data_IF_776800139672
#
_entry.id   IF_776800139672
#
_cell.length_a   1.000
_cell.length_b   1.000
_cell.length_c   1.000
_cell.angle_alpha   90.00
_cell.angle_beta   90.00
_cell.angle_gamma   90.00
#
_symmetry.space_group_name_H-M   'P 1'
#
loop_
_entity.id
_entity.type
_entity.pdbx_description
1 polymer ?
#
# COMPACT_ATOMS: atom_id res chain seq x y z
N UNK A 1 -6.54 13.22 -7.01
CA UNK A 1 -6.74 11.50 -7.01
C UNK A 1 -6.23 12.03 -8.33
N UNK A 2 -5.42 10.76 -8.77
CA UNK A 2 -4.73 10.06 -9.75
C UNK A 2 -5.01 8.77 -9.66
N UNK A 3 -5.87 8.23 -10.10
CA UNK A 3 -6.10 7.12 -10.25
C UNK A 3 -5.00 6.04 -10.48
N UNK A 4 -4.51 5.15 -9.75
CA UNK A 4 -3.35 4.27 -9.93
C UNK A 4 -3.73 2.89 -11.32
N UNK A 5 -3.32 2.83 -12.35
CA UNK A 5 -3.37 2.43 -13.25
C UNK A 5 -3.28 0.65 -13.06
N UNK A 6 -2.74 0.31 -11.91
CA UNK A 6 -2.70 -0.89 -11.16
C UNK A 6 -4.00 -1.04 -10.30
N UNK A 7 -4.30 -2.44 -9.77
CA UNK A 7 -4.85 -2.71 -8.42
C UNK A 7 -4.45 -3.39 -7.60
N UNK A 8 -4.95 -3.32 -6.68
CA UNK A 8 -4.40 -4.32 -5.08
C UNK A 8 -5.34 -5.00 -4.89
N UNK A 9 -5.81 -6.15 -5.04
CA UNK A 9 -6.91 -6.98 -4.34
C UNK A 9 -6.65 -7.71 -3.44
N UNK A 10 -8.09 -7.24 -2.86
CA UNK A 10 -8.03 -8.04 -1.10
C UNK A 10 -8.37 -9.31 -0.96
N UNK A 11 -7.44 -9.92 -0.18
CA UNK A 11 -7.77 -11.39 -0.08
C UNK A 11 -8.62 -11.85 1.40
N UNK A 12 -9.41 -10.75 1.73
CA UNK A 12 -9.93 -10.91 3.12
C UNK A 12 -9.38 -10.34 4.12
N UNK A 13 -9.96 -10.00 5.41
CA UNK A 13 -9.04 -9.86 6.49
C UNK A 13 -8.21 -8.56 6.70
N UNK A 14 -8.87 -7.34 5.88
CA UNK A 14 -7.88 -6.06 5.33
C UNK A 14 -6.61 -6.70 4.85
N UNK A 15 -6.35 -7.63 4.00
CA UNK A 15 -5.08 -8.03 3.58
C UNK A 15 -5.45 -7.99 2.33
N UNK A 16 -4.37 -7.24 1.14
CA UNK A 16 -4.35 -6.74 0.18
C UNK A 16 -3.07 -7.08 -0.27
N UNK A 17 -3.17 -7.79 -2.13
CA UNK A 17 -1.90 -8.23 -2.56
C UNK A 17 -1.79 -7.64 -3.90
N UNK A 18 -0.66 -7.24 -4.44
CA UNK A 18 -0.72 -6.01 -5.37
C UNK A 18 -0.29 -6.97 -6.43
N UNK A 19 0.03 -6.95 -8.04
CA UNK A 19 0.81 -7.57 -9.10
C UNK A 19 2.07 -7.19 -9.08
N UNK A 20 2.53 -8.35 -10.00
CA UNK A 20 3.85 -8.15 -10.44
C UNK A 20 4.48 -6.55 -10.53
N UNK A 21 4.23 -6.23 -11.53
CA UNK A 21 4.42 -4.90 -11.49
C UNK A 21 4.28 -3.24 -10.56
N UNK A 22 3.46 -3.36 -9.45
CA UNK A 22 3.01 -2.91 -8.49
C UNK A 22 3.69 -3.06 -6.95
N UNK A 23 4.37 -2.16 -6.38
CA UNK A 23 4.94 -2.97 -5.09
C UNK A 23 4.69 -2.11 -3.68
N UNK A 24 4.01 -2.20 -2.97
CA UNK A 24 4.69 -1.57 -1.86
C UNK A 24 5.38 -1.64 -1.22
N UNK A 25 5.99 -0.30 -0.35
CA UNK A 25 6.94 -0.09 0.37
C UNK A 25 6.54 0.26 1.63
N UNK A 26 6.87 0.39 3.02
CA UNK A 26 6.35 0.76 3.90
C UNK A 26 7.45 1.29 4.86
N UNK A 27 7.28 2.76 4.84
CA UNK A 27 8.55 3.58 4.72
C UNK A 27 8.26 4.53 6.47
N UNK A 28 9.47 4.42 7.46
CA UNK A 28 9.58 5.24 8.36
C UNK A 28 8.30 6.57 8.14
N UNK A 29 7.87 7.05 9.16
CA UNK A 29 6.43 8.23 9.18
C UNK A 29 7.80 9.08 9.67
N UNK A 30 9.03 9.52 10.30
CA UNK A 30 9.82 10.20 10.85
C UNK A 30 11.14 10.20 10.02
N UNK A 31 11.66 9.25 9.11
CA UNK A 31 12.37 9.39 7.89
C UNK A 31 11.95 9.04 6.84
N UNK A 32 11.87 9.87 5.95
CA UNK A 32 11.28 9.44 4.14
C UNK A 32 12.44 8.93 3.81
N UNK A 33 13.76 8.38 4.18
CA UNK A 33 14.72 7.43 3.50
C UNK A 33 15.33 6.42 4.13
N UNK A 34 14.34 5.72 4.91
CA UNK A 34 14.02 4.51 5.49
C UNK A 34 12.88 3.93 5.25
N UNK A 35 13.15 2.49 5.48
CA UNK A 35 12.15 1.63 5.36
C UNK A 35 12.03 0.44 7.11
N UNK A 36 10.82 0.18 7.00
CA UNK A 36 10.58 -0.22 8.84
C UNK A 36 10.33 -2.32 8.12
N UNK A 37 10.65 -2.67 8.62
CA UNK A 37 10.55 -4.12 9.09
C UNK A 37 9.61 -4.35 8.72
N UNK A 38 9.41 -6.07 8.17
CA UNK A 38 7.98 -6.58 8.12
C UNK A 38 7.17 -6.83 9.34
N UNK A 39 6.03 -6.80 8.95
CA UNK A 39 4.79 -6.54 10.29
C UNK A 39 5.11 -5.16 11.12
N UNK A 40 5.82 -4.14 11.43
CA UNK A 40 5.76 -3.05 11.67
C UNK A 40 5.14 -1.78 10.77
N UNK A 41 4.78 -1.20 11.44
CA UNK A 41 3.50 0.11 10.97
C UNK A 41 4.39 1.20 10.06
N UNK A 42 4.27 2.04 9.60
CA UNK A 42 4.88 2.69 8.77
C UNK A 42 3.68 3.63 8.18
N UNK A 43 4.51 4.53 6.76
CA UNK A 43 3.68 5.04 5.80
C UNK A 43 3.71 4.08 4.57
N UNK A 44 3.06 4.17 3.71
CA UNK A 44 2.64 3.25 2.35
C UNK A 44 3.34 4.52 1.30
N UNK A 45 4.49 4.08 0.68
CA UNK A 45 4.65 3.94 -0.61
C UNK A 45 4.35 2.97 -1.70
N UNK A 46 4.03 3.72 -3.05
CA UNK A 46 3.78 2.81 -4.06
C UNK A 46 4.54 2.89 -4.92
N UNK A 47 5.02 1.64 -5.94
CA UNK A 47 5.73 1.83 -7.04
C UNK A 47 4.73 1.43 -7.92
N UNK A 48 4.31 1.79 -9.22
CA UNK A 48 3.15 1.41 -9.88
C UNK A 48 3.40 1.71 -10.82
N UNK A 49 4.39 0.31 -11.96
CA UNK A 49 5.19 0.69 -13.18
C UNK A 49 3.67 0.43 -14.31
N UNK A 50 2.48 0.65 -14.28
CA UNK A 50 1.38 0.19 -15.25
C UNK A 50 1.36 2.43 -15.23
N UNK A 51 2.08 2.96 -13.90
CA UNK A 51 1.46 4.64 -14.59
C UNK A 51 2.52 5.30 -15.43
N UNK A 52 2.36 4.71 -16.82
CA UNK A 52 3.64 4.90 -17.59
C UNK A 52 3.26 6.75 -18.31
N UNK A 53 2.13 7.22 -17.86
CA UNK A 53 1.43 8.78 -18.03
C UNK A 53 1.77 9.34 -16.52
N UNK A 54 1.92 9.11 -15.79
CA UNK A 54 1.68 9.72 -14.46
C UNK A 54 2.81 9.09 -13.67
N UNK A 55 2.64 9.64 -12.56
CA UNK A 55 3.90 9.50 -11.01
C UNK A 55 3.75 7.79 -10.96
N UNK A 56 4.86 7.12 -11.36
CA UNK A 56 5.06 5.41 -10.93
C UNK A 56 5.34 5.51 -9.10
N UNK A 57 6.33 6.72 -8.42
CA UNK A 57 6.59 6.67 -7.05
C UNK A 57 5.92 7.40 -6.64
N UNK A 58 4.91 6.88 -5.80
CA UNK A 58 3.73 7.56 -4.69
C UNK A 58 4.21 7.60 -3.47
N UNK A 59 4.52 8.90 -2.43
CA UNK A 59 4.50 8.63 -1.26
C UNK A 59 3.09 8.86 -0.96
N UNK A 60 2.19 7.90 -0.13
CA UNK A 60 0.87 8.49 0.56
C UNK A 60 1.26 8.88 1.63
N UNK A 61 -0.05 9.27 2.41
CA UNK A 61 -0.22 9.81 4.29
C UNK A 61 -0.69 8.73 4.97
N UNK A 62 -1.29 7.12 3.94
CA UNK A 62 -1.95 6.16 4.50
C UNK A 62 -0.79 5.41 5.37
N UNK A 63 -1.09 4.95 6.54
CA UNK A 63 -0.52 4.11 7.62
C UNK A 63 -0.59 2.53 7.13
N UNK A 64 0.02 1.58 6.75
CA UNK A 64 0.35 0.47 6.92
C UNK A 64 1.27 -0.38 6.83
N UNK A 65 1.26 -1.56 6.90
CA UNK A 65 2.44 -2.81 7.34
C UNK A 65 2.26 -3.59 6.77
N UNK A 66 3.53 -4.49 6.27
CA UNK A 66 3.79 -5.73 5.31
C UNK A 66 3.31 -6.97 6.21
N UNK A 67 2.46 -7.91 5.47
CA UNK A 67 2.31 -9.02 6.04
C UNK A 67 2.83 -10.07 5.66
N UNK A 68 2.27 -11.29 5.90
CA UNK A 68 2.79 -12.83 4.97
C UNK A 68 1.25 -13.38 4.58
N UNK A 69 1.84 -13.19 3.17
CA UNK A 69 0.54 -13.38 1.96
C UNK A 69 0.54 -14.83 1.97
N UNK A 70 -0.69 -15.24 1.25
CA UNK A 70 -1.26 -17.04 1.42
C UNK A 70 -0.34 -17.61 -0.22
N UNK A 71 -0.17 -16.83 -0.66
CA UNK A 71 -0.04 -16.85 -2.55
C UNK A 71 1.91 -16.33 -2.23
N UNK A 72 2.80 -16.92 -0.90
CA UNK A 72 3.78 -16.47 -0.75
C UNK A 72 5.73 -16.76 -1.58
N UNK A 73 5.17 -16.97 -2.82
CA UNK A 73 5.85 -17.33 -4.42
C UNK A 73 5.41 -16.34 -5.10
N UNK A 74 6.22 -14.79 -4.90
CA UNK A 74 5.93 -14.11 -6.36
C UNK A 74 6.91 -12.69 -5.13
N UNK A 75 6.56 -11.95 -6.52
CA UNK A 75 7.17 -10.34 -6.22
C UNK A 75 6.27 -9.45 -5.84
N UNK A 76 4.62 -9.87 -5.69
CA UNK A 76 3.39 -9.78 -5.10
C UNK A 76 3.55 -9.55 -3.45
N UNK A 77 3.77 -8.28 -3.05
CA UNK A 77 4.00 -8.21 -1.41
C UNK A 77 2.39 -8.38 -0.80
N UNK A 78 1.90 -8.47 -0.09
CA UNK A 78 1.28 -8.89 0.63
C UNK A 78 1.11 -7.67 1.77
N UNK A 79 -0.35 -7.03 1.79
CA UNK A 79 0.03 -5.60 3.16
C UNK A 79 -1.46 -5.30 3.49
N UNK A 80 -1.32 -4.61 4.71
CA UNK A 80 -2.79 -3.78 5.52
C UNK A 80 -2.74 -2.54 5.36
N UNK A 81 -3.68 -1.97 5.08
CA UNK A 81 -3.83 -0.43 5.20
C UNK A 81 -4.39 -0.26 6.76
N UNK A 82 -4.01 0.40 7.46
CA UNK A 82 -4.38 0.77 8.91
C UNK A 82 -5.27 2.26 9.02
N UNK A 83 -5.15 2.75 7.79
CA UNK A 83 -5.97 4.66 7.85
C UNK A 83 -4.83 5.11 7.97
N UNK A 84 -4.80 6.35 7.97
CA UNK A 84 -4.48 8.05 7.45
C UNK A 84 -3.19 8.36 8.66
N UNK A 85 -2.34 8.80 7.76
CA UNK A 85 -1.65 9.89 8.99
C UNK A 85 -1.82 10.36 10.10
N UNK A 86 -2.91 11.46 9.41
CA UNK A 86 -3.45 12.83 9.74
C UNK A 86 -4.43 12.24 11.05
N UNK A 87 -4.67 10.95 11.09
CA UNK A 87 -6.17 10.78 11.44
C UNK A 87 -7.36 11.07 11.11
N UNK A 88 -7.29 12.01 9.94
CA UNK A 88 -8.48 12.41 8.92
C UNK A 88 -9.51 10.92 8.50
N UNK A 89 -10.97 11.15 8.72
CA UNK A 89 -11.88 10.57 9.01
C UNK A 89 -11.74 9.13 7.94
N UNK A 90 -12.20 7.76 8.13
CA UNK A 90 -13.05 6.53 7.27
C UNK A 90 -13.35 7.50 6.20
N UNK A 91 -14.06 8.09 5.79
CA UNK A 91 -14.96 9.39 4.97
C UNK A 91 -14.45 9.42 3.86
N UNK A 92 -13.14 8.99 3.42
CA UNK A 92 -11.92 9.21 2.20
C UNK A 92 -12.44 7.42 1.14
N UNK A 93 -13.77 8.00 0.24
CA UNK A 93 -13.83 6.90 -0.87
C UNK A 93 -12.96 5.79 -0.75
N UNK A 94 -13.39 4.37 -0.14
CA UNK A 94 -13.64 3.63 -0.05
C UNK A 94 -15.09 2.29 -0.14
N UNK A 95 -15.03 2.87 -1.64
CA UNK A 95 -17.18 2.11 -1.58
C UNK A 95 -17.19 0.55 -1.89
N UNK A 96 -16.02 0.06 -1.52
CA UNK A 96 -15.68 -1.27 -1.03
C UNK A 96 -15.70 -1.97 0.14
N UNK A 97 -16.32 -1.31 1.10
CA UNK A 97 -16.28 -1.86 2.77
C UNK A 97 -18.07 -2.16 2.32
N UNK A 98 -18.50 -3.61 1.52
CA UNK A 98 -19.50 -4.68 2.26
C UNK A 98 -18.71 -5.71 2.76
#
# INVERSE_FOLDING_TARGET
>A
MTELLSQAYSLGDNIYESPNWMRILIRNTEDPFSYVEEGRTGAINIIDLANRYSCSFIATQDLGKMVKGPHGIGLGNAFQVLGRIDHSDIRGCSLLVS
#
